data_IF_020029777627
#
_entry.id   IF_020029777627
#
_cell.length_a   1.000
_cell.length_b   1.000
_cell.length_c   1.000
_cell.angle_alpha   90.00
_cell.angle_beta   90.00
_cell.angle_gamma   90.00
#
_symmetry.space_group_name_H-M   'P 1'
#
loop_
_entity.id
_entity.type
_entity.pdbx_description
1 polymer ?
#
# COMPACT_ATOMS: atom_id res chain seq x y z
N UNK A 1 4.03 8.56 16.31
CA UNK A 1 2.82 7.29 15.62
C UNK A 1 3.13 7.78 14.10
N UNK A 2 2.81 6.68 13.08
CA UNK A 2 3.33 6.85 11.74
C UNK A 2 2.12 6.41 11.00
N UNK A 3 1.58 7.29 9.94
CA UNK A 3 0.35 7.35 9.48
C UNK A 3 -0.50 5.64 9.37
N UNK A 4 0.45 4.78 8.80
CA UNK A 4 0.24 3.95 8.35
C UNK A 4 0.03 3.09 10.19
N UNK A 5 1.19 3.13 10.91
CA UNK A 5 0.51 2.34 12.43
C UNK A 5 -1.08 2.76 13.13
N UNK A 6 -0.86 4.49 13.00
CA UNK A 6 -2.35 4.81 13.42
C UNK A 6 -3.99 4.46 12.31
N UNK A 7 -3.79 3.80 11.34
CA UNK A 7 -4.78 4.00 10.51
C UNK A 7 -4.88 2.31 10.43
N UNK A 8 -3.86 1.39 10.65
CA UNK A 8 -3.96 0.07 11.13
C UNK A 8 -4.63 -0.13 12.74
N UNK A 9 -4.23 1.06 13.61
CA UNK A 9 -4.72 1.07 14.72
C UNK A 9 -6.22 1.52 14.83
N UNK A 10 -6.83 2.32 13.83
CA UNK A 10 -8.19 2.44 13.85
C UNK A 10 -8.62 1.60 13.13
N UNK A 11 -8.49 -0.06 12.56
CA UNK A 11 -8.98 -0.87 11.68
C UNK A 11 -8.98 -1.89 12.78
N UNK A 12 -8.63 -1.62 13.73
CA UNK A 12 -8.48 -2.75 14.99
C UNK A 12 -7.17 -3.54 15.21
N UNK A 13 -6.35 -3.45 14.45
CA UNK A 13 -5.35 -4.45 13.72
C UNK A 13 -4.42 -4.56 14.54
N UNK A 14 -3.85 -5.90 14.67
CA UNK A 14 -2.41 -6.08 15.78
C UNK A 14 -0.92 -4.94 15.08
N UNK A 15 -0.95 -4.73 16.22
CA UNK A 15 0.33 -3.56 16.26
C UNK A 15 1.20 -4.09 15.82
N UNK A 16 2.56 -5.22 16.00
CA UNK A 16 3.69 -6.24 15.25
C UNK A 16 3.04 -6.27 14.22
N UNK A 17 2.19 -6.59 13.23
CA UNK A 17 2.24 -6.88 12.00
C UNK A 17 2.26 -4.89 11.57
N UNK A 18 2.31 -4.39 12.02
CA UNK A 18 2.71 -2.93 11.07
C UNK A 18 4.75 -3.45 10.66
N UNK A 19 5.38 -3.96 11.22
CA UNK A 19 6.37 -4.48 11.01
C UNK A 19 6.65 -5.71 9.62
N UNK A 20 5.59 -6.10 9.10
CA UNK A 20 5.70 -6.81 7.97
C UNK A 20 5.64 -5.38 6.90
N UNK A 21 4.84 -4.48 6.91
CA UNK A 21 4.76 -3.16 5.80
C UNK A 21 6.36 -2.89 5.72
N UNK A 22 7.16 -2.27 4.19
CA UNK A 22 7.98 -2.05 3.91
C UNK A 22 7.46 -0.84 2.56
N UNK A 23 8.78 0.15 2.50
CA UNK A 23 8.48 1.44 1.63
C UNK A 23 9.30 1.49 0.49
N UNK A 24 9.46 1.04 -0.95
CA UNK A 24 10.27 1.77 -1.73
C UNK A 24 9.72 2.96 -2.07
N UNK A 25 10.91 4.41 -1.63
CA UNK A 25 10.58 5.72 -1.32
C UNK A 25 10.83 5.83 -2.77
N UNK A 26 9.87 6.55 -4.12
CA UNK A 26 10.09 7.27 -5.23
C UNK A 26 10.20 8.80 -5.10
N UNK A 27 11.18 9.61 -5.16
CA UNK A 27 11.24 11.09 -4.89
C UNK A 27 10.44 11.57 -6.41
N UNK A 28 9.73 12.77 -6.18
CA UNK A 28 9.43 13.37 -6.94
C UNK A 28 7.68 12.87 -7.46
N UNK A 29 7.45 11.89 -6.86
CA UNK A 29 5.60 11.86 -7.05
C UNK A 29 5.27 12.15 -5.47
N UNK A 30 3.71 12.35 -5.86
CA UNK A 30 2.74 12.92 -5.12
C UNK A 30 3.29 14.20 -4.19
N UNK A 31 4.47 15.20 -5.25
CA UNK A 31 4.86 15.88 -4.51
C UNK A 31 3.49 17.54 -4.20
N UNK A 32 3.68 17.79 -2.45
CA UNK A 32 2.57 18.69 -2.47
C UNK A 32 2.98 19.31 -0.97
N UNK A 33 2.49 20.35 -0.26
CA UNK A 33 2.93 21.12 0.86
C UNK A 33 2.29 19.99 1.97
N UNK A 34 0.81 19.21 1.61
CA UNK A 34 0.74 18.33 2.83
C UNK A 34 1.07 17.26 2.36
N UNK A 35 1.24 16.21 3.63
CA UNK A 35 2.07 14.68 3.66
C UNK A 35 1.08 13.87 2.69
N UNK A 36 0.92 14.14 1.46
CA UNK A 36 -0.20 13.29 1.03
C UNK A 36 0.55 12.05 0.05
N UNK A 37 1.82 11.88 0.40
CA UNK A 37 2.62 10.87 -0.47
C UNK A 37 2.11 9.91 1.19
N UNK A 38 2.62 10.50 2.24
CA UNK A 38 2.94 9.45 3.09
C UNK A 38 1.65 9.19 3.48
N UNK A 39 0.36 9.99 3.34
CA UNK A 39 -1.17 9.69 3.74
C UNK A 39 -1.89 8.35 3.04
N UNK A 40 -0.85 8.80 1.55
CA UNK A 40 -1.31 7.88 0.24
C UNK A 40 -0.81 6.56 0.69
N UNK A 41 0.79 6.59 0.88
CA UNK A 41 1.32 5.08 1.02
C UNK A 41 0.71 4.21 2.64
N UNK A 42 0.34 4.62 3.62
CA UNK A 42 -0.38 4.31 4.32
C UNK A 42 -1.38 3.68 4.19
N UNK A 43 -2.42 4.48 3.57
CA UNK A 43 -4.00 3.94 3.09
C UNK A 43 -3.61 2.57 2.02
N UNK A 44 -2.74 2.95 1.06
CA UNK A 44 -2.72 1.65 0.34
C UNK A 44 -1.42 0.03 1.46
N UNK A 45 -0.84 1.20 2.12
CA UNK A 45 -0.41 0.09 3.00
C UNK A 45 -0.86 -0.94 4.32
N UNK A 46 -2.44 -0.03 4.46
CA UNK A 46 -3.04 -0.95 5.23
C UNK A 46 -4.16 -2.06 4.85
N UNK A 47 -4.24 -1.40 3.51
CA UNK A 47 -5.38 -2.14 2.53
C UNK A 47 -4.27 -3.35 2.32
N UNK A 48 -2.75 -3.28 1.98
CA UNK A 48 -2.24 -4.77 1.55
C UNK A 48 -2.02 -5.47 2.83
N UNK A 49 -1.70 -5.07 4.33
CA UNK A 49 -1.98 -5.84 4.98
C UNK A 49 -2.52 -6.57 5.40
N UNK A 50 -3.91 -5.97 5.43
CA UNK A 50 -5.06 -6.33 5.63
C UNK A 50 -5.48 -7.41 4.42
N UNK A 51 -5.24 -7.28 3.44
CA UNK A 51 -5.43 -8.32 2.07
C UNK A 51 -4.06 -9.50 2.61
N UNK A 52 -2.68 -9.49 2.89
CA UNK A 52 -2.05 -9.97 3.10
C UNK A 52 -2.21 -10.93 4.67
N UNK A 53 -2.72 -10.76 5.66
CA UNK A 53 -3.93 -11.65 6.72
C UNK A 53 -5.03 -12.23 6.39
N UNK A 54 -5.86 -11.24 5.14
CA UNK A 54 -6.65 -12.46 4.78
C UNK A 54 -6.26 -13.20 4.24
N UNK A 55 -4.81 -13.93 3.43
CA UNK A 55 -4.34 -14.45 2.64
C UNK A 55 -3.70 -15.76 3.81
N UNK A 56 -3.36 -15.05 4.25
CA UNK A 56 -2.26 -15.92 5.46
C UNK A 56 -3.58 -16.93 6.56
N UNK A 57 -5.00 -16.13 6.64
CA UNK A 57 -5.56 -16.84 7.41
C UNK A 57 -6.54 -18.01 6.22
N UNK A 58 -6.77 -17.92 5.08
CA UNK A 58 -7.16 -18.83 3.78
C UNK A 58 -6.32 -19.83 4.26
N UNK A 59 -5.15 -19.81 4.23
CA UNK A 59 -4.07 -20.45 4.26
C UNK A 59 -3.56 -21.35 5.28
N UNK A 60 -4.11 -23.29 5.55
CA UNK A 60 -3.85 -23.68 6.72
C UNK A 60 -2.15 -23.66 7.31
N UNK A 61 -2.17 -22.34 8.40
CA UNK A 61 -0.83 -22.35 9.09
C UNK A 61 0.19 -21.39 8.43
N UNK A 62 -0.28 -20.37 7.52
CA UNK A 62 0.42 -19.16 7.27
C UNK A 62 0.51 -18.03 7.81
N UNK A 63 1.90 -17.90 7.88
CA UNK A 63 2.48 -16.45 8.38
C UNK A 63 1.64 -15.10 7.69
N UNK A 64 1.29 -14.27 8.09
CA UNK A 64 1.04 -12.69 7.46
C UNK A 64 1.87 -12.30 6.26
N UNK A 65 2.64 -12.62 5.05
CA UNK A 65 3.66 -12.18 4.27
C UNK A 65 3.83 -11.08 4.52
N UNK A 66 5.42 -10.51 3.96
CA UNK A 66 5.63 -9.00 3.91
C UNK A 66 4.95 -8.29 3.06
N UNK A 67 4.87 -7.29 2.98
CA UNK A 67 4.05 -6.31 1.90
C UNK A 67 5.04 -5.28 1.81
N UNK A 68 5.61 -4.79 -0.08
CA UNK A 68 6.22 -3.69 0.10
C UNK A 68 5.62 -2.70 -0.65
N UNK A 69 4.86 -1.88 -0.39
CA UNK A 69 4.62 -0.45 -1.08
C UNK A 69 5.39 0.28 -2.00
N UNK A 70 5.41 0.40 -3.21
CA UNK A 70 6.10 1.38 -3.93
C UNK A 70 5.52 2.84 -4.03
N UNK A 71 5.76 3.92 -3.75
CA UNK A 71 5.28 5.40 -3.89
C UNK A 71 5.17 5.40 -5.63
N UNK A 72 5.56 4.60 -6.27
CA UNK A 72 5.19 5.42 -7.47
C UNK A 72 4.12 4.33 -8.40
N UNK A 73 4.04 3.48 -7.53
CA UNK A 73 2.95 2.49 -8.00
C UNK A 73 1.49 3.16 -6.95
N UNK A 74 1.79 3.48 -5.79
CA UNK A 74 0.35 4.55 -5.05
C UNK A 74 0.41 5.52 -5.56
N UNK A 75 1.23 6.42 -6.37
CA UNK A 75 1.07 7.28 -7.12
C UNK A 75 0.44 7.24 -9.03
N UNK A 76 1.01 6.29 -9.29
CA UNK A 76 0.05 5.74 -10.42
C UNK A 76 -1.34 5.54 -10.38
N UNK A 77 -1.76 4.81 -8.98
CA UNK A 77 -3.74 4.48 -8.35
C UNK A 77 -4.17 5.93 -8.05
N UNK A 78 -2.97 6.50 -7.27
CA UNK A 78 -4.14 7.93 -6.91
C UNK A 78 -4.05 8.78 -7.73
N UNK A 79 -3.25 9.12 -9.17
CA UNK A 79 -3.74 9.67 -10.22
C UNK A 79 -4.57 9.61 -11.62
N UNK A 80 -4.32 8.42 -11.67
CA UNK A 80 -4.90 7.81 -12.95
C UNK A 80 -4.49 6.39 -13.35
N UNK A 81 -5.48 5.65 -13.42
CA UNK A 81 -4.98 4.16 -14.10
C UNK A 81 -4.55 3.99 -15.53
N UNK A 82 -4.73 5.46 -16.25
CA UNK A 82 -4.01 5.36 -17.79
C UNK A 82 -2.09 5.39 -17.68
N UNK A 83 -1.71 5.51 -15.94
CA UNK A 83 -0.30 5.41 -16.01
C UNK A 83 0.04 4.45 -15.99
N UNK A 84 -1.07 2.97 -15.49
CA UNK A 84 -0.39 1.75 -14.94
C UNK A 84 0.12 1.17 -16.48
N UNK A 85 1.23 0.82 -15.92
CA UNK A 85 2.29 -0.10 -16.86
C UNK A 85 1.98 -1.45 -16.38
N UNK A 86 1.87 -2.18 -16.96
CA UNK A 86 1.95 -4.17 -16.04
C UNK A 86 3.27 -4.83 -17.44
N UNK A 87 4.37 -4.82 -16.84
CA UNK A 87 5.13 -5.54 -18.04
C UNK A 87 5.79 -4.56 -19.43
N UNK A 88 5.53 -2.82 -18.91
CA UNK A 88 5.57 -2.29 -19.90
C UNK A 88 4.23 -2.17 -20.48
N UNK A 89 3.40 -2.78 -20.99
CA UNK A 89 2.07 -2.70 -21.17
C UNK A 89 1.10 -1.56 -20.66
N UNK A 90 0.34 -0.75 -21.04
CA UNK A 90 -0.40 -0.33 -20.87
C UNK A 90 -1.72 -0.53 -20.29
N UNK A 91 -2.59 -0.48 -19.05
CA UNK A 91 -3.39 -0.95 -19.08
C UNK A 91 -4.72 -0.65 -20.07
N UNK A 92 -5.77 -1.87 -20.86
CA UNK A 92 -7.00 -0.78 -21.11
C UNK A 92 -8.06 -0.74 -20.44
N UNK A 93 -8.39 0.37 -20.53
CA UNK A 93 -9.54 1.18 -19.82
C UNK A 93 -11.24 0.30 -20.10
N UNK A 94 -11.61 -0.28 -19.72
CA UNK A 94 -13.01 -0.89 -19.78
C UNK A 94 -14.12 1.14 -19.75
N UNK A 95 -13.94 2.00 -19.69
CA UNK A 95 -14.55 2.65 -19.98
C UNK A 95 -14.95 3.87 -21.38
#
# INVERSE_FOLDING_TARGET
MTPLASFWSGLGGQPALVSRVSAVERPGVLSSRLPVREFAGACVGVCALAAAELAARRTVGGEVPAVRVDDGAVATAFVSERHLRTDGRAGESFA
#
